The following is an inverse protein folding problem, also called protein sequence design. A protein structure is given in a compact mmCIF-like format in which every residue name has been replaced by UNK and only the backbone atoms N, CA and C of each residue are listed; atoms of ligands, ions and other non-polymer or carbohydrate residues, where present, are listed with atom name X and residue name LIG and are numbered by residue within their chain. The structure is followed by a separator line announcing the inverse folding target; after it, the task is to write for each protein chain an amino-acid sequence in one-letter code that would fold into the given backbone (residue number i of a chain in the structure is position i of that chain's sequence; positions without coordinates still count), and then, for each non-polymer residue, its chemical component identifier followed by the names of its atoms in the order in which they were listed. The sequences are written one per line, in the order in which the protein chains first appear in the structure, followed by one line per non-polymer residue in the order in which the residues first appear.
data_IF_800259825100
#
_entry.id   IF_800259825100
#
_cell.length_a   1.000
_cell.length_b   1.000
_cell.length_c   1.000
_cell.angle_alpha   90.00
_cell.angle_beta   90.00
_cell.angle_gamma   90.00
#
_symmetry.space_group_name_H-M   'P 1'
#
loop_
_entity.id
_entity.type
_entity.pdbx_description
1 polymer ?
#
# COMPACT_ATOMS: atom_id res chain seq x y z
N UNK A 1 -22.99 26.81 3.68
CA UNK A 1 -23.89 25.75 3.75
C UNK A 1 -24.23 24.79 2.66
N UNK A 2 -23.15 24.12 2.93
CA UNK A 2 -23.61 22.61 2.36
C UNK A 2 -23.03 21.10 3.19
N UNK A 3 -23.89 20.40 3.24
CA UNK A 3 -24.13 19.47 4.28
C UNK A 3 -23.22 18.31 5.02
N UNK A 4 -23.43 18.08 6.50
CA UNK A 4 -22.63 17.20 6.88
C UNK A 4 -22.84 15.84 6.15
N UNK A 5 -21.56 14.95 6.23
CA UNK A 5 -21.87 13.66 5.85
C UNK A 5 -21.42 12.51 6.72
N UNK A 6 -22.59 12.23 7.00
CA UNK A 6 -22.68 10.97 8.46
C UNK A 6 -22.59 10.13 7.27
N UNK A 7 -21.11 8.74 7.25
CA UNK A 7 -21.36 7.51 6.60
C UNK A 7 -20.97 6.84 7.92
N UNK A 8 -22.62 5.74 8.17
CA UNK A 8 -22.45 4.55 8.83
C UNK A 8 -22.20 3.58 8.10
N UNK A 9 -21.04 3.37 8.66
CA UNK A 9 -20.23 1.86 8.26
C UNK A 9 -20.40 1.00 9.29
N UNK A 10 -21.29 1.13 9.74
CA UNK A 10 -21.67 -0.02 10.81
C UNK A 10 -23.05 -0.82 10.54
N UNK A 11 -22.94 -1.84 10.22
CA UNK A 11 -23.85 -3.24 9.90
C UNK A 11 -24.11 -3.34 8.56
N UNK A 12 -23.45 -4.58 8.54
CA UNK A 12 -23.82 -5.89 7.59
C UNK A 12 -23.25 -7.49 8.27
N UNK A 13 -23.99 -8.32 9.01
CA UNK A 13 -23.78 -9.39 9.32
C UNK A 13 -23.98 -10.42 8.14
N UNK A 14 -23.20 -11.19 8.09
CA UNK A 14 -23.18 -12.16 7.07
C UNK A 14 -24.71 -13.30 6.93
N UNK A 15 -25.03 -13.40 5.87
CA UNK A 15 -26.29 -14.11 5.83
C UNK A 15 -25.40 -15.36 4.88
N UNK A 16 -25.42 -16.51 5.75
CA UNK A 16 -25.26 -17.87 4.94
C UNK A 16 -26.08 -18.22 3.35
N UNK A 17 -26.13 -18.56 2.72
CA UNK A 17 -26.84 -20.05 2.10
C UNK A 17 -26.16 -20.77 0.97
N UNK A 18 -26.38 -21.67 1.12
CA UNK A 18 -26.16 -22.88 0.23
C UNK A 18 -25.87 -23.61 -0.83
N UNK A 19 -24.82 -24.31 -1.38
CA UNK A 19 -24.00 -23.95 -2.85
C UNK A 19 -25.09 -24.50 -3.84
N UNK A 20 -23.85 -24.72 -4.85
CA UNK A 20 -24.00 -25.58 -6.27
C UNK A 20 -23.18 -25.58 -7.10
N UNK A 21 -22.75 -26.67 -6.76
CA UNK A 21 -21.79 -26.95 -8.48
C UNK A 21 -20.08 -26.00 -9.11
N UNK A 22 -19.34 -26.76 -8.89
CA UNK A 22 -18.33 -25.92 -9.45
C UNK A 22 -18.10 -26.76 -11.43
N UNK A 23 -18.44 -25.76 -12.50
CA UNK A 23 -17.89 -26.53 -13.88
C UNK A 23 -16.16 -26.17 -13.79
N UNK A 24 -15.57 -27.81 -13.73
CA UNK A 24 -14.10 -28.12 -14.45
C UNK A 24 -14.15 -27.50 -15.78
N UNK A 25 -13.36 -26.24 -15.79
CA UNK A 25 -12.55 -26.18 -17.09
C UNK A 25 -12.10 -24.51 -17.18
N UNK A 26 -10.86 -23.83 -17.10
CA UNK A 26 -10.17 -23.70 -18.36
C UNK A 26 -9.22 -23.25 -17.40
N UNK A 27 -7.82 -23.79 -17.90
CA UNK A 27 -6.83 -23.28 -17.43
C UNK A 27 -6.48 -22.08 -17.76
N UNK A 28 -6.48 -21.19 -16.73
CA UNK A 28 -6.21 -19.56 -16.83
C UNK A 28 -4.70 -19.95 -16.81
N UNK A 29 -4.30 -19.77 -18.03
CA UNK A 29 -2.88 -19.17 -18.47
C UNK A 29 -2.50 -17.73 -17.72
N UNK A 30 -2.80 -17.49 -16.42
CA UNK A 30 -2.31 -15.75 -15.81
C UNK A 30 -1.02 -16.17 -15.14
N UNK A 31 0.15 -16.22 -15.87
CA UNK A 31 1.38 -15.87 -15.50
C UNK A 31 1.86 -15.82 -14.42
N UNK A 32 2.27 -16.79 -13.32
CA UNK A 32 3.29 -16.45 -12.31
C UNK A 32 4.56 -15.41 -12.70
N UNK A 33 4.52 -14.22 -13.40
CA UNK A 33 5.23 -13.80 -13.36
C UNK A 33 5.65 -12.50 -11.98
N UNK A 34 6.79 -13.29 -11.21
CA UNK A 34 7.41 -13.22 -10.32
C UNK A 34 7.00 -11.74 -10.27
N UNK A 35 6.22 -11.58 -9.10
CA UNK A 35 6.17 -9.98 -8.36
C UNK A 35 6.71 -9.91 -6.76
N UNK A 36 7.98 -11.14 -7.04
CA UNK A 36 8.43 -11.13 -5.63
C UNK A 36 9.80 -10.32 -5.13
N UNK A 37 10.09 -9.41 -6.65
CA UNK A 37 11.80 -8.84 -5.66
C UNK A 37 11.86 -7.33 -6.68
N UNK A 38 10.77 -6.74 -6.24
CA UNK A 38 10.45 -5.22 -6.39
C UNK A 38 11.00 -4.72 -5.46
N UNK A 39 12.54 -3.95 -6.00
CA UNK A 39 13.23 -3.09 -4.70
C UNK A 39 12.00 -2.29 -3.78
N UNK A 40 12.18 -2.30 -2.63
CA UNK A 40 10.82 -1.61 -2.11
C UNK A 40 11.56 -0.35 -1.76
N UNK A 41 12.58 0.44 -2.42
CA UNK A 41 13.14 1.64 -2.50
C UNK A 41 12.54 2.12 -3.84
N UNK A 42 12.34 1.66 -4.65
CA UNK A 42 11.29 1.65 -5.99
C UNK A 42 9.61 2.17 -5.92
N UNK A 43 9.57 0.59 -4.56
CA UNK A 43 7.99 0.29 -4.19
C UNK A 43 7.57 1.93 -3.46
N UNK A 44 8.52 2.22 -2.88
CA UNK A 44 8.19 3.52 -1.99
C UNK A 44 7.94 4.77 -3.14
N UNK A 45 8.79 5.13 -3.76
CA UNK A 45 8.70 6.08 -4.33
C UNK A 45 7.45 6.06 -5.04
N UNK A 46 6.85 4.55 -5.99
CA UNK A 46 5.80 4.93 -6.61
C UNK A 46 4.47 5.03 -5.48
N UNK A 47 4.69 4.33 -4.30
CA UNK A 47 3.39 4.55 -3.05
C UNK A 47 3.58 6.17 -2.72
N UNK A 48 4.49 7.08 -3.00
CA UNK A 48 4.29 8.57 -2.57
C UNK A 48 3.87 9.01 -3.57
N UNK A 49 4.30 8.77 -4.83
CA UNK A 49 3.87 9.34 -6.30
C UNK A 49 2.65 8.94 -6.70
N UNK A 50 1.69 7.94 -6.45
CA UNK A 50 0.99 7.39 -6.37
C UNK A 50 -0.27 8.62 -6.37
N UNK A 51 -1.35 9.10 -7.47
CA UNK A 51 -2.15 9.98 -7.49
C UNK A 51 -3.22 9.60 -8.29
N UNK A 52 -4.11 8.96 -7.37
CA UNK A 52 -5.66 8.65 -7.98
C UNK A 52 -6.20 9.34 -9.35
N UNK A 53 -6.09 8.98 -10.32
CA UNK A 53 -6.71 9.48 -11.75
C UNK A 53 -7.88 9.91 -11.32
N UNK A 54 -8.67 11.08 -12.48
CA UNK A 54 -9.90 11.58 -11.75
C UNK A 54 -11.04 10.99 -12.64
N UNK A 55 -10.54 10.04 -13.25
CA UNK A 55 -11.14 9.35 -13.96
C UNK A 55 -11.45 7.70 -13.58
N UNK A 56 -10.83 7.39 -12.56
CA UNK A 56 -10.74 6.10 -12.39
C UNK A 56 -11.24 5.67 -11.02
N UNK A 57 -11.88 4.53 -10.91
CA UNK A 57 -12.75 4.03 -9.76
C UNK A 57 -11.83 3.85 -8.40
N UNK A 58 -12.79 4.39 -7.76
CA UNK A 58 -11.63 4.59 -5.84
C UNK A 58 -11.70 3.39 -5.25
N UNK A 59 -12.47 2.48 -5.65
CA UNK A 59 -12.17 0.87 -5.52
C UNK A 59 -10.78 0.54 -5.98
N UNK A 60 -10.66 0.42 -6.95
CA UNK A 60 -9.50 -0.18 -8.02
C UNK A 60 -8.31 1.11 -7.33
N UNK A 61 -8.31 2.35 -7.40
CA UNK A 61 -7.33 3.21 -6.63
C UNK A 61 -6.35 2.44 -5.48
N UNK A 62 -8.29 2.29 -4.75
CA UNK A 62 -7.64 1.52 -3.20
C UNK A 62 -6.44 0.62 -3.18
N UNK A 63 -7.14 -0.12 -3.84
CA UNK A 63 -6.62 -1.53 -4.54
C UNK A 63 -4.67 -1.89 -4.80
N UNK A 64 -5.00 -0.33 -5.58
CA UNK A 64 -3.36 -0.10 -5.82
C UNK A 64 -2.65 0.19 -5.31
N UNK A 65 -2.92 1.14 -4.41
CA UNK A 65 -1.91 1.59 -3.53
C UNK A 65 -1.75 0.55 -2.19
N UNK A 66 -2.85 -0.14 -2.07
CA UNK A 66 -2.79 -0.77 -1.14
C UNK A 66 -1.63 -2.04 -1.54
N UNK A 67 -1.77 -2.42 -2.38
CA UNK A 67 -0.56 -2.98 -3.41
C UNK A 67 1.06 -2.45 -3.30
N UNK A 68 0.96 -1.21 -3.57
CA UNK A 68 2.42 -0.64 -3.67
C UNK A 68 2.49 -0.56 -1.97
N UNK A 69 1.63 -0.05 -0.96
CA UNK A 69 1.79 -0.09 0.18
C UNK A 69 2.50 -1.55 0.68
N UNK A 70 2.03 -2.67 0.28
CA UNK A 70 2.19 -4.26 0.66
C UNK A 70 4.14 -4.31 0.23
N UNK A 71 4.07 -3.82 -1.18
CA UNK A 71 5.39 -4.16 -1.70
C UNK A 71 6.65 -3.48 -1.07
N UNK A 72 6.20 -2.07 -0.68
CA UNK A 72 7.24 -1.13 -0.22
C UNK A 72 7.26 -1.69 1.58
N UNK A 73 6.24 -1.66 2.32
CA UNK A 73 6.45 -2.17 3.74
C UNK A 73 6.71 -3.69 4.28
N UNK A 74 6.67 -4.79 2.77
CA UNK A 74 6.80 -5.83 3.27
C UNK A 74 6.32 -6.49 4.25
N UNK A 75 4.66 -6.65 4.88
CA UNK A 75 4.70 -6.97 6.60
C UNK A 75 4.47 -8.61 6.20
N UNK A 76 4.87 -9.41 5.20
CA UNK A 76 5.39 -10.63 4.65
C UNK A 76 6.85 -11.30 5.76
N UNK A 77 7.25 -10.02 5.54
CA UNK A 77 9.01 -9.75 6.04
C UNK A 77 8.89 -9.04 7.35
N UNK A 78 8.50 -7.95 7.40
CA UNK A 78 8.74 -6.83 8.59
C UNK A 78 7.68 -7.31 9.89
N UNK A 79 8.33 -7.22 10.84
CA UNK A 79 7.48 -7.00 11.90
C UNK A 79 6.66 -5.67 12.12
N UNK A 80 5.53 -5.72 12.59
CA UNK A 80 5.05 -4.49 13.56
C UNK A 80 5.90 -3.20 13.77
N UNK A 81 6.93 -3.42 14.68
CA UNK A 81 7.70 -2.82 14.99
C UNK A 81 8.84 -2.55 13.92
N UNK A 82 9.36 -2.90 13.45
CA UNK A 82 10.29 -2.44 11.89
C UNK A 82 8.99 -1.91 11.00
N UNK A 83 7.76 -2.13 10.98
CA UNK A 83 7.39 -1.34 9.66
C UNK A 83 6.97 0.05 10.75
N UNK A 84 6.84 0.27 11.79
CA UNK A 84 7.04 1.27 12.23
C UNK A 84 7.78 2.48 12.38
N UNK A 85 9.02 1.67 12.60
CA UNK A 85 10.70 2.12 12.73
C UNK A 85 10.82 2.76 10.94
N UNK A 86 10.72 1.93 10.04
CA UNK A 86 10.83 2.54 8.86
C UNK A 86 9.77 3.77 8.92
N UNK A 87 8.73 3.78 9.12
CA UNK A 87 7.99 4.92 8.78
C UNK A 87 8.17 6.50 9.99
N UNK A 88 8.38 5.81 11.17
CA UNK A 88 9.46 6.87 11.86
C UNK A 88 10.40 7.29 10.65
N UNK A 89 11.79 6.68 10.46
CA UNK A 89 12.77 7.25 9.82
C UNK A 89 12.56 8.13 8.41
N UNK A 90 11.15 7.82 7.56
CA UNK A 90 10.70 8.79 6.58
C UNK A 90 10.23 10.01 7.09
N UNK A 91 9.28 10.07 8.14
CA UNK A 91 8.74 10.81 8.55
C UNK A 91 9.88 12.00 9.07
N UNK A 92 10.60 11.35 10.16
CA UNK A 92 11.69 12.07 10.56
C UNK A 92 12.80 12.86 9.58
N UNK A 93 12.93 11.80 8.03
CA UNK A 93 13.87 12.70 7.39
C UNK A 93 13.14 13.82 6.55
N UNK A 94 11.80 14.09 6.51
CA UNK A 94 10.56 14.47 5.72
C UNK A 94 10.49 15.74 6.91
N UNK A 95 10.59 15.88 8.28
CA UNK A 95 10.79 16.90 8.87
C UNK A 95 12.53 17.67 9.28
N UNK A 96 13.07 16.87 8.90
CA UNK A 96 14.38 17.49 9.22
C UNK A 96 15.01 18.48 8.27
N UNK A 97 15.22 19.82 9.16
CA UNK A 97 15.76 21.23 8.39
C UNK A 97 16.77 20.34 7.45
N UNK A 98 16.88 21.56 6.51
CA UNK A 98 17.55 21.13 5.38
C UNK A 98 19.03 20.76 5.59
N UNK A 99 19.67 22.02 6.55
CA UNK A 99 21.21 22.08 7.27
C UNK A 99 21.97 20.56 7.79
N UNK A 100 20.85 19.68 8.35
CA UNK A 100 20.68 18.55 8.58
C UNK A 100 20.84 17.53 7.45
N UNK A 101 19.94 17.63 6.82
CA UNK A 101 20.09 16.68 5.30
C UNK A 101 21.18 16.57 4.69
N UNK A 102 21.35 17.64 4.79
CA UNK A 102 23.08 17.70 4.07
C UNK A 102 23.97 17.08 4.70
N UNK A 103 23.98 17.38 6.13
CA UNK A 103 24.73 16.47 7.27
C UNK A 103 24.86 15.06 7.18
N UNK A 104 23.54 14.45 6.67
CA UNK A 104 23.35 13.08 6.76
C UNK A 104 23.96 12.76 5.24
N UNK A 105 23.71 13.28 4.30
CA UNK A 105 24.08 12.82 3.21
C UNK A 105 25.47 13.27 3.13
N UNK A 106 26.60 14.34 3.19
CA UNK A 106 27.62 14.03 3.46
C UNK A 106 28.36 13.24 4.39
N UNK A 107 27.91 12.50 5.69
CA UNK A 107 28.45 12.08 6.53
C UNK A 107 27.63 9.82 6.10
N UNK A 108 27.19 9.96 5.13
CA UNK A 108 26.74 8.34 4.26
C UNK A 108 27.13 7.59 5.79
N UNK A 109 25.82 7.63 6.62
CA UNK A 109 25.52 6.66 7.70
C UNK A 109 24.81 5.38 6.91
N UNK A 110 25.98 4.39 7.29
CA UNK A 110 25.69 3.08 6.44
C UNK A 110 24.84 2.43 7.05
#
# INVERSE_FOLDING_TARGET
MAANCTSSWRQREPRNRPGLELPRSMASSETQLGNHDMDPEISHVNFRMFTCPKESDPIQALRKLTELCHLWLRPDLHTKEQILDMLVMEQFMISMPQELQVLVMMNGVQ
#
